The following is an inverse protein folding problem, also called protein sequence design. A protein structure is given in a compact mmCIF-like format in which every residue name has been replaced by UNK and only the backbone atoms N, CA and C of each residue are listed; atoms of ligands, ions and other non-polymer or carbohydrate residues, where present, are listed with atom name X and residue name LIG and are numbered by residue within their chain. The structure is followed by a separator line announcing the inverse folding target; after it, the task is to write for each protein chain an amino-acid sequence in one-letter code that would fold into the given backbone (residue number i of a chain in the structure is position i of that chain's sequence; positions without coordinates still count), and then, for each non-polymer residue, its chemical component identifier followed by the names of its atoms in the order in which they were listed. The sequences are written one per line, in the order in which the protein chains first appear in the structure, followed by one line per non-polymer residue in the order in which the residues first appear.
data_IF_748983164742
#
_entry.id   IF_748983164742
#
_cell.length_a   1.000
_cell.length_b   1.000
_cell.length_c   1.000
_cell.angle_alpha   90.00
_cell.angle_beta   90.00
_cell.angle_gamma   90.00
#
_symmetry.space_group_name_H-M   'P 1'
#
loop_
_entity.id
_entity.type
_entity.pdbx_description
1 polymer ?
#
# COMPACT_ATOMS: atom_id res chain seq x y z
N UNK A 1 35.63 15.19 -0.76
CA UNK A 1 34.36 15.63 0.26
C UNK A 1 32.87 14.72 -0.40
N UNK A 2 32.67 14.20 0.72
CA UNK A 2 31.78 13.35 0.08
C UNK A 2 30.34 13.97 0.50
N UNK A 3 29.35 13.80 -0.45
CA UNK A 3 28.26 14.70 -0.44
C UNK A 3 27.30 14.04 0.40
N UNK A 4 26.09 14.83 0.97
CA UNK A 4 25.10 14.37 1.49
C UNK A 4 23.82 14.23 0.73
N UNK A 5 22.96 13.24 1.41
CA UNK A 5 21.57 13.31 -0.14
C UNK A 5 21.05 13.08 1.01
N UNK A 6 19.75 13.72 0.57
CA UNK A 6 18.38 13.79 1.37
C UNK A 6 17.44 13.23 0.94
N UNK A 7 16.84 12.51 2.04
CA UNK A 7 15.47 11.56 1.54
C UNK A 7 14.47 11.81 1.61
N UNK A 8 13.51 11.56 1.02
CA UNK A 8 12.24 12.10 0.48
C UNK A 8 11.31 11.36 0.90
N UNK A 9 9.85 11.55 1.33
CA UNK A 9 9.02 10.06 1.01
C UNK A 9 7.86 11.16 1.18
N UNK A 10 6.97 10.22 0.30
CA UNK A 10 5.47 10.81 -0.07
C UNK A 10 4.32 9.89 1.00
N UNK A 11 3.20 10.49 1.75
CA UNK A 11 2.28 10.07 2.61
C UNK A 11 1.45 10.11 2.17
N UNK A 12 0.77 9.14 2.31
CA UNK A 12 -0.66 9.12 2.54
C UNK A 12 -1.68 8.34 3.94
N UNK A 13 -2.05 9.62 4.83
CA UNK A 13 -2.71 9.04 5.97
C UNK A 13 -1.32 8.72 6.84
N UNK A 14 -0.63 9.42 6.80
CA UNK A 14 0.55 9.16 7.98
C UNK A 14 1.53 7.73 7.41
N UNK A 15 0.94 7.09 6.28
CA UNK A 15 1.81 6.32 6.05
C UNK A 15 2.83 6.26 4.55
N UNK A 16 3.65 5.67 4.68
CA UNK A 16 5.09 5.95 3.59
C UNK A 16 4.82 5.59 2.01
N UNK A 17 4.19 6.48 1.38
CA UNK A 17 3.78 5.65 0.01
C UNK A 17 4.92 5.62 -1.35
N UNK A 18 5.89 6.25 -0.84
CA UNK A 18 6.96 6.49 -1.84
C UNK A 18 8.31 6.93 -1.05
N UNK A 19 9.45 6.30 -1.54
CA UNK A 19 10.95 7.43 -0.79
C UNK A 19 11.99 7.07 -1.94
N UNK A 20 12.58 8.52 -1.70
CA UNK A 20 13.52 8.64 -3.21
C UNK A 20 14.40 9.29 -2.06
N UNK A 21 15.61 9.15 -3.06
CA UNK A 21 16.86 10.54 -2.95
C UNK A 21 16.78 11.77 -3.55
N UNK A 22 17.13 12.63 -2.99
CA UNK A 22 16.66 13.86 -3.58
C UNK A 22 17.86 13.57 -5.24
N UNK A 23 18.57 12.96 -5.54
CA UNK A 23 19.32 13.06 -6.88
C UNK A 23 18.70 12.80 -7.59
N UNK A 24 17.50 11.36 -7.54
CA UNK A 24 16.69 11.25 -8.45
C UNK A 24 15.28 12.06 -8.30
N UNK A 25 15.22 12.98 -8.21
CA UNK A 25 14.02 13.44 -7.85
C UNK A 25 13.83 15.07 -8.30
N UNK A 26 13.15 15.66 -9.12
CA UNK A 26 12.80 17.19 -9.42
C UNK A 26 12.34 17.80 -8.49
N UNK A 27 12.74 19.37 -8.30
CA UNK A 27 12.34 20.45 -7.73
C UNK A 27 10.53 20.53 -7.09
N UNK A 28 9.72 20.17 -8.51
CA UNK A 28 8.57 20.16 -8.26
C UNK A 28 7.94 18.85 -7.17
N UNK A 29 8.65 17.75 -7.31
CA UNK A 29 8.68 16.32 -6.75
C UNK A 29 9.35 16.78 -5.35
N UNK A 30 9.86 17.18 -5.01
CA UNK A 30 10.53 18.05 -3.74
C UNK A 30 9.33 18.49 -2.73
N UNK A 31 8.86 19.16 -3.79
CA UNK A 31 7.83 20.12 -3.24
C UNK A 31 6.85 19.45 -2.19
N UNK A 32 7.01 18.41 -3.25
CA UNK A 32 5.33 17.60 -3.12
C UNK A 32 5.44 16.51 -2.02
N UNK A 33 6.89 16.42 -1.94
CA UNK A 33 7.28 15.56 -0.83
C UNK A 33 8.00 15.89 1.08
N UNK A 34 8.42 14.86 1.72
CA UNK A 34 8.82 15.58 2.85
C UNK A 34 10.22 14.93 3.79
N UNK A 35 11.04 15.44 3.32
CA UNK A 35 12.31 15.34 4.14
C UNK A 35 12.43 14.63 5.29
N UNK A 36 13.47 13.54 5.50
CA UNK A 36 13.02 12.79 6.68
C UNK A 36 14.85 12.26 7.36
N UNK A 37 15.29 12.38 6.27
CA UNK A 37 16.69 11.84 6.86
C UNK A 37 17.68 12.80 5.70
N UNK A 38 19.49 12.64 6.33
CA UNK A 38 19.71 13.44 5.01
C UNK A 38 21.38 12.03 5.58
N UNK A 39 22.14 12.14 4.82
CA UNK A 39 23.52 11.26 5.04
C UNK A 39 24.65 11.30 4.06
N UNK A 40 25.41 10.45 4.10
CA UNK A 40 26.49 9.87 2.89
C UNK A 40 26.02 8.95 2.18
N UNK A 41 26.49 7.86 1.37
CA UNK A 41 26.21 6.85 1.11
C UNK A 41 25.68 6.13 0.26
N UNK A 42 25.28 5.22 -0.29
CA UNK A 42 24.59 4.47 -0.84
C UNK A 42 22.96 4.42 -0.07
N UNK A 43 23.13 4.30 1.06
CA UNK A 43 22.09 4.54 1.58
C UNK A 43 21.31 5.49 1.27
N UNK A 44 21.26 6.40 1.08
CA UNK A 44 21.15 7.53 1.44
C UNK A 44 21.06 8.13 -0.12
N UNK A 45 22.00 7.63 -0.98
CA UNK A 45 21.91 8.04 -2.11
C UNK A 45 21.09 6.86 -3.07
N UNK A 46 20.73 6.22 -2.81
CA UNK A 46 19.97 5.53 -3.75
C UNK A 46 18.71 4.88 -2.32
N UNK A 47 17.82 6.00 -1.88
CA UNK A 47 17.20 5.75 -1.29
C UNK A 47 16.46 4.73 -1.34
N UNK A 48 15.84 4.61 -2.32
CA UNK A 48 14.58 3.67 -2.82
C UNK A 48 14.68 2.77 -2.84
N UNK A 49 15.70 2.06 -2.69
CA UNK A 49 16.12 0.33 -2.51
C UNK A 49 16.67 0.09 -1.52
N UNK A 50 17.44 1.05 -0.51
CA UNK A 50 18.43 0.89 0.27
C UNK A 50 18.45 1.35 1.80
N UNK A 51 17.34 2.81 1.93
CA UNK A 51 17.33 3.30 3.41
C UNK A 51 16.39 2.34 3.66
N UNK A 52 15.14 1.49 3.26
CA UNK A 52 14.34 0.94 4.12
C UNK A 52 14.61 -0.81 4.02
N UNK A 53 14.48 -1.32 5.37
CA UNK A 53 14.92 -2.90 4.87
C UNK A 53 13.79 -3.91 4.63
N UNK A 54 12.48 -3.13 4.25
CA UNK A 54 11.33 -4.06 3.37
C UNK A 54 10.97 -3.17 2.56
N UNK A 55 9.54 -4.02 2.28
CA UNK A 55 9.65 -2.45 0.77
C UNK A 55 8.31 -1.97 1.50
N UNK A 56 8.02 -1.10 0.48
CA UNK A 56 6.96 0.03 1.20
C UNK A 56 5.10 -0.68 1.87
N UNK A 57 5.34 -1.58 0.50
CA UNK A 57 4.27 -2.41 1.43
C UNK A 57 4.36 -4.03 1.43
N UNK A 58 3.33 -4.89 1.84
CA UNK A 58 3.81 -5.97 1.78
C UNK A 58 2.89 -6.95 0.82
N UNK A 59 3.33 -8.45 0.79
CA UNK A 59 2.59 -9.05 -0.10
C UNK A 59 0.82 -8.54 -0.06
N UNK A 60 0.42 -7.96 0.98
CA UNK A 60 -1.05 -7.52 0.39
C UNK A 60 -1.47 -6.53 0.56
N UNK A 61 -0.42 -5.53 -0.06
CA UNK A 61 -0.70 -4.35 0.18
C UNK A 61 -0.65 -3.14 0.82
N UNK A 62 -0.77 -3.77 2.07
CA UNK A 62 -0.45 -2.93 3.43
C UNK A 62 0.90 -2.39 3.75
N UNK A 63 0.54 -0.61 3.98
CA UNK A 63 1.76 -0.46 4.26
C UNK A 63 3.07 -0.88 5.53
N UNK A 64 4.01 -1.25 5.23
CA UNK A 64 4.86 -1.28 6.48
C UNK A 64 5.38 0.00 6.66
N UNK A 65 5.32 0.70 6.38
CA UNK A 65 6.24 1.92 7.01
C UNK A 65 5.48 3.34 7.01
N UNK A 66 5.01 3.82 8.11
CA UNK A 66 4.34 5.54 8.64
C UNK A 66 5.57 6.29 9.15
N UNK A 67 4.96 7.65 9.21
CA UNK A 67 5.69 9.06 9.37
C UNK A 67 5.11 9.16 10.68
N UNK A 68 5.73 9.56 11.87
CA UNK A 68 4.77 9.84 12.92
C UNK A 68 6.19 10.67 13.69
N UNK A 69 5.74 11.62 13.96
CA UNK A 69 6.58 13.26 14.98
C UNK A 69 7.99 12.96 14.29
N UNK A 70 8.31 13.14 12.80
CA UNK A 70 9.18 13.49 12.24
C UNK A 70 10.15 12.29 11.66
N UNK A 71 9.57 10.59 12.32
CA UNK A 71 10.40 9.44 12.28
C UNK A 71 9.90 8.51 11.42
N UNK A 72 10.43 7.81 11.07
CA UNK A 72 10.16 6.94 9.95
C UNK A 72 9.87 5.44 10.68
N UNK A 73 8.68 4.94 11.02
CA UNK A 73 8.70 3.88 11.89
C UNK A 73 8.31 2.70 10.98
N UNK A 74 8.75 1.51 11.52
CA UNK A 74 7.75 0.71 10.66
C UNK A 74 6.76 0.09 11.56
N UNK A 75 5.75 -0.34 10.99
CA UNK A 75 4.18 -0.43 11.48
C UNK A 75 4.19 -2.29 11.34
N UNK A 76 3.61 -2.05 13.17
CA UNK A 76 3.30 -3.14 13.07
C UNK A 76 2.96 -4.68 12.62
N UNK A 77 2.56 -5.83 12.69
CA UNK A 77 1.39 -6.98 12.56
C UNK A 77 0.24 -6.37 12.91
N UNK A 78 0.46 -6.29 13.56
CA UNK A 78 -1.04 -5.70 14.91
C UNK A 78 -1.50 -4.38 14.65
N UNK A 79 -0.97 -3.65 13.69
CA UNK A 79 -1.39 -1.89 13.66
C UNK A 79 -2.33 -2.08 12.30
N UNK A 80 -1.56 -3.28 11.19
CA UNK A 80 -1.81 -3.08 9.73
C UNK A 80 -3.51 -3.51 10.01
N UNK A 81 -3.55 -2.99 8.97
CA UNK A 81 -5.62 -3.00 8.66
C UNK A 81 -5.86 -5.09 8.69
N UNK A 82 -7.15 -5.82 9.61
CA UNK A 82 -6.89 -6.92 8.80
C UNK A 82 -7.32 -7.10 7.42
N UNK A 83 -6.26 -8.48 6.93
CA UNK A 83 -7.01 -8.81 5.97
C UNK A 83 -8.20 -9.83 5.74
N UNK A 84 -9.45 -9.60 5.10
CA UNK A 84 -10.46 -10.44 5.18
C UNK A 84 -10.18 -11.54 4.04
N UNK A 85 -9.93 -12.53 4.45
CA UNK A 85 -10.02 -13.43 3.32
C UNK A 85 -11.04 -13.60 2.65
N UNK A 86 -11.40 -13.66 1.21
CA UNK A 86 -12.44 -14.12 0.48
C UNK A 86 -13.17 -14.91 0.85
N UNK A 87 -13.19 -15.92 1.52
CA UNK A 87 -14.07 -17.13 2.01
C UNK A 87 -14.73 -16.39 3.18
N UNK A 88 -14.19 -15.64 4.04
CA UNK A 88 -14.73 -14.69 5.15
C UNK A 88 -16.29 -13.74 4.50
N UNK A 89 -15.74 -12.50 3.87
CA UNK A 89 -16.45 -11.84 3.63
C UNK A 89 -16.23 -11.85 1.85
N UNK A 90 -17.12 -12.29 1.31
CA UNK A 90 -17.50 -11.98 -0.22
C UNK A 90 -17.40 -10.65 -0.45
N UNK A 91 -16.61 -10.63 -1.82
CA UNK A 91 -16.65 -8.80 -2.26
C UNK A 91 -18.61 -8.68 -2.92
N UNK A 92 -18.61 -7.46 -3.31
CA UNK A 92 -19.74 -7.53 -3.66
C UNK A 92 -20.37 -7.63 -5.19
N UNK A 93 -19.18 -7.99 -6.10
CA UNK A 93 -19.44 -8.95 -7.26
C UNK A 93 -20.19 -10.10 -7.18
N UNK A 94 -19.14 -10.58 -5.89
CA UNK A 94 -19.89 -12.39 -5.47
C UNK A 94 -20.61 -12.43 -5.20
N UNK A 95 -21.35 -11.52 -4.72
CA UNK A 95 -22.50 -11.50 -3.62
C UNK A 95 -23.41 -11.51 -4.47
N UNK A 96 -23.24 -10.30 -5.71
CA UNK A 96 -24.02 -9.85 -7.09
C UNK A 96 -24.23 -11.77 -7.77
N UNK A 97 -23.15 -12.26 -8.36
CA UNK A 97 -22.81 -13.24 -9.51
C UNK A 97 -23.67 -14.66 -8.56
N UNK A 98 -23.60 -14.53 -6.60
CA UNK A 98 -24.04 -15.69 -5.96
C UNK A 98 -25.78 -15.59 -6.18
N UNK A 99 -26.30 -14.28 -6.16
CA UNK A 99 -27.51 -13.63 -6.24
C UNK A 99 -28.41 -14.08 -7.72
N UNK A 100 -27.36 -13.73 -8.65
CA UNK A 100 -27.52 -14.16 -10.14
C UNK A 100 -27.84 -15.77 -10.25
N UNK A 101 -27.21 -16.33 -9.62
CA UNK A 101 -27.17 -17.81 -10.16
C UNK A 101 -28.32 -18.52 -9.20
N UNK A 102 -28.44 -17.85 -7.88
CA UNK A 102 -30.15 -17.95 -7.47
C UNK A 102 -31.32 -18.07 -8.23
N UNK A 103 -31.57 -16.66 -8.54
CA UNK A 103 -32.45 -16.59 -9.67
C UNK A 103 -32.45 -17.62 -11.00
N UNK A 104 -31.40 -17.49 -11.08
CA UNK A 104 -31.32 -18.55 -12.44
C UNK A 104 -31.91 -19.80 -12.01
N UNK A 105 -31.20 -20.29 -11.24
CA UNK A 105 -31.88 -21.76 -10.26
C UNK A 105 -33.76 -21.71 -10.09
N UNK A 106 -33.93 -20.50 -9.76
CA UNK A 106 -35.36 -20.49 -9.40
C UNK A 106 -36.15 -20.59 -10.34
N UNK A 107 -35.43 -19.42 -11.36
CA UNK A 107 -36.29 -19.63 -12.66
C UNK A 107 -36.66 -20.84 -13.12
N UNK A 108 -35.03 -21.50 -13.18
CA UNK A 108 -35.23 -23.04 -14.12
C UNK A 108 -36.21 -23.77 -13.07
N UNK A 109 -36.40 -23.98 -12.10
CA UNK A 109 -37.37 -24.61 -11.16
C UNK A 109 -38.53 -24.26 -11.28
N UNK A 110 -39.11 -22.69 -11.56
CA UNK A 110 -40.36 -22.28 -11.92
C UNK A 110 -40.85 -22.81 -13.52
N UNK A 111 -39.80 -22.75 -14.41
CA UNK A 111 -40.31 -22.83 -15.63
C UNK A 111 -39.99 -24.73 -15.91
N UNK A 112 -39.45 -25.54 -14.63
CA UNK A 112 -39.96 -27.24 -15.09
C UNK A 112 -41.16 -27.36 -14.21
N UNK A 113 -41.48 -26.44 -13.33
CA UNK A 113 -42.87 -26.97 -12.95
C UNK A 113 -44.06 -26.34 -13.06
N UNK A 114 -44.02 -25.65 -14.61
CA UNK A 114 -44.97 -25.07 -15.17
C UNK A 114 -45.23 -25.78 -16.12
N UNK A 115 -45.51 -27.11 -16.19
CA UNK A 115 -45.91 -28.03 -17.23
C UNK A 115 -47.30 -28.37 -17.50
#
# INVERSE_FOLDING_TARGET
MENEYKVYVSLLDGYITSINSEIFLSQEEIQTMKEIDKGQGDKYAHAQSQYLEKELVDEHGRYNYKFVEGKVIEVAEAEKPTIEEPKAVPTEQEKINAQLMLQIAQLKAQLNGVK
#
